data_IF_460520601305
#
_entry.id   IF_460520601305
#
_cell.length_a   1.000
_cell.length_b   1.000
_cell.length_c   1.000
_cell.angle_alpha   90.00
_cell.angle_beta   90.00
_cell.angle_gamma   90.00
#
_symmetry.space_group_name_H-M   'P 1'
#
loop_
_entity.id
_entity.type
_entity.pdbx_description
1 polymer ?
#
# COMPACT_ATOMS: atom_id res chain seq x y z
N UNK A 1 12.66 58.80 -41.54
CA UNK A 1 13.86 58.75 -41.64
C UNK A 1 14.39 57.15 -41.76
N UNK A 2 13.86 56.45 -42.69
CA UNK A 2 14.59 55.98 -44.03
C UNK A 2 15.98 55.55 -43.56
N UNK A 3 16.47 53.86 -43.64
CA UNK A 3 17.01 53.04 -44.73
C UNK A 3 17.62 51.83 -44.29
N UNK A 4 17.39 50.63 -44.26
CA UNK A 4 17.23 50.33 -45.30
C UNK A 4 17.80 48.50 -45.48
N UNK A 5 17.60 47.88 -45.68
CA UNK A 5 18.04 46.17 -46.16
C UNK A 5 19.81 46.02 -46.33
N UNK A 6 20.37 45.14 -45.93
CA UNK A 6 21.21 44.10 -47.27
C UNK A 6 21.22 42.40 -46.91
N UNK A 7 20.79 41.94 -47.36
CA UNK A 7 20.83 40.11 -47.24
C UNK A 7 22.38 39.82 -47.85
N UNK A 8 22.51 38.73 -47.30
CA UNK A 8 23.79 37.89 -47.42
C UNK A 8 23.84 37.04 -47.09
N UNK A 9 23.42 35.77 -48.21
CA UNK A 9 23.47 34.49 -48.56
C UNK A 9 25.17 33.66 -47.91
N UNK A 10 25.89 32.75 -47.38
CA UNK A 10 27.08 32.28 -47.86
C UNK A 10 26.40 30.63 -47.08
N UNK A 11 26.32 30.21 -48.70
CA UNK A 11 26.38 29.01 -48.84
C UNK A 11 27.63 28.57 -48.51
N UNK A 12 28.05 27.08 -47.25
CA UNK A 12 29.22 26.22 -47.37
C UNK A 12 28.93 25.33 -46.91
N UNK A 13 29.23 23.97 -47.64
CA UNK A 13 29.86 22.71 -47.55
C UNK A 13 29.94 21.96 -46.59
N UNK A 14 29.31 20.74 -46.98
CA UNK A 14 29.17 19.73 -46.12
C UNK A 14 30.72 19.05 -45.33
N UNK A 15 30.58 18.71 -44.00
CA UNK A 15 31.61 18.04 -43.03
C UNK A 15 30.49 16.94 -42.76
N UNK A 16 30.63 16.02 -43.31
CA UNK A 16 30.43 14.35 -42.85
C UNK A 16 31.02 14.04 -41.86
N UNK A 17 30.72 14.04 -40.52
CA UNK A 17 31.32 13.70 -39.05
C UNK A 17 30.18 12.47 -38.66
N UNK A 18 30.58 11.61 -39.36
CA UNK A 18 30.37 10.05 -38.23
C UNK A 18 30.21 10.09 -37.32
N UNK A 19 29.79 10.42 -36.23
CA UNK A 19 29.31 9.83 -34.85
C UNK A 19 28.53 9.07 -34.79
N UNK A 20 29.13 7.75 -34.73
CA UNK A 20 28.85 6.45 -33.99
C UNK A 20 27.53 6.75 -32.71
N UNK A 21 26.47 7.33 -33.18
CA UNK A 21 25.79 7.33 -31.66
C UNK A 21 24.65 6.19 -31.87
N UNK A 22 24.64 4.78 -31.14
CA UNK A 22 23.73 3.85 -31.39
C UNK A 22 22.31 4.73 -31.43
N UNK A 23 21.45 4.25 -32.55
CA UNK A 23 20.40 4.53 -32.51
C UNK A 23 19.65 3.51 -31.94
N UNK A 24 18.77 3.54 -31.13
CA UNK A 24 17.64 2.88 -31.19
C UNK A 24 16.78 2.37 -32.42
N UNK A 25 16.79 1.33 -32.33
CA UNK A 25 15.77 0.89 -33.48
C UNK A 25 14.33 1.75 -33.85
N UNK A 26 14.27 2.23 -34.83
CA UNK A 26 12.67 2.34 -34.68
C UNK A 26 10.95 1.43 -34.62
N UNK A 27 12.09 0.34 -34.62
CA UNK A 27 11.06 -0.78 -34.32
C UNK A 27 11.37 -1.74 -33.28
N UNK A 28 11.65 -0.98 -31.98
CA UNK A 28 11.57 -2.08 -31.03
C UNK A 28 10.27 -1.37 -29.99
N UNK A 29 9.34 -2.65 -29.62
CA UNK A 29 8.32 -2.86 -28.98
C UNK A 29 8.02 -1.60 -28.15
N UNK A 30 7.01 -0.71 -28.02
CA UNK A 30 6.76 0.21 -26.95
C UNK A 30 5.82 -0.38 -25.59
N UNK A 31 6.06 -0.53 -24.81
CA UNK A 31 5.16 -0.66 -23.50
C UNK A 31 4.82 0.21 -22.61
N UNK A 32 3.98 0.83 -22.41
CA UNK A 32 3.61 2.23 -21.43
C UNK A 32 2.80 1.52 -20.19
N UNK A 33 3.57 2.28 -18.83
CA UNK A 33 3.14 1.78 -17.59
C UNK A 33 2.66 2.61 -16.81
N UNK A 34 1.67 2.88 -16.55
CA UNK A 34 0.98 3.56 -15.65
C UNK A 34 1.21 2.73 -13.76
N UNK A 35 1.99 4.32 -13.00
CA UNK A 35 2.43 3.61 -11.80
C UNK A 35 1.67 4.62 -10.69
N UNK A 36 1.16 4.22 -9.93
CA UNK A 36 0.05 4.52 -8.87
C UNK A 36 0.87 4.35 -7.39
N UNK A 37 1.69 3.72 -7.40
CA UNK A 37 2.53 4.05 -6.03
C UNK A 37 4.12 5.44 -6.32
N UNK A 38 3.61 6.02 -5.86
CA UNK A 38 4.20 7.40 -5.98
C UNK A 38 5.93 6.98 -5.22
N UNK A 39 5.59 6.34 -4.32
CA UNK A 39 7.42 6.23 -3.54
C UNK A 39 8.15 5.33 -4.21
N UNK A 40 7.69 4.49 -5.36
CA UNK A 40 8.80 3.88 -6.15
C UNK A 40 8.85 4.68 -7.29
N UNK A 41 9.08 5.83 -7.49
CA UNK A 41 9.01 6.85 -9.34
C UNK A 41 10.26 6.78 -9.61
N UNK A 42 11.01 6.94 -8.60
CA UNK A 42 12.66 7.13 -9.31
C UNK A 42 13.47 5.13 -9.75
N UNK A 43 12.88 4.44 -8.83
CA UNK A 43 12.66 3.12 -8.92
C UNK A 43 12.51 2.68 -10.33
N UNK A 44 11.25 3.06 -10.62
CA UNK A 44 10.54 2.17 -11.59
C UNK A 44 11.00 3.31 -12.91
N UNK A 45 11.55 4.65 -13.39
CA UNK A 45 12.05 4.87 -14.04
C UNK A 45 13.24 4.33 -14.43
N UNK A 46 14.25 3.99 -13.39
CA UNK A 46 15.59 3.38 -13.24
C UNK A 46 15.45 2.00 -14.12
N UNK A 47 14.46 1.40 -13.46
CA UNK A 47 14.11 0.03 -14.06
C UNK A 47 13.72 -0.34 -15.72
N UNK A 48 12.74 0.90 -16.17
CA UNK A 48 12.60 1.26 -17.33
C UNK A 48 13.24 1.22 -17.75
N UNK A 49 14.58 2.34 -17.78
CA UNK A 49 15.89 2.78 -18.69
C UNK A 49 16.88 1.31 -18.46
N UNK A 50 17.09 0.56 -17.64
CA UNK A 50 17.79 -0.74 -17.38
C UNK A 50 16.68 -1.62 -18.58
N UNK A 51 15.69 -2.14 -17.92
CA UNK A 51 14.83 -3.25 -18.89
C UNK A 51 14.80 -3.06 -20.22
N UNK A 52 14.50 -1.88 -20.57
CA UNK A 52 14.89 -1.09 -22.18
C UNK A 52 16.01 -1.78 -22.87
N UNK A 53 16.86 -1.07 -22.22
CA UNK A 53 18.62 -1.54 -22.84
C UNK A 53 19.06 -2.81 -22.92
N UNK A 54 18.53 -3.47 -21.74
CA UNK A 54 18.65 -5.49 -21.64
C UNK A 54 17.57 -6.24 -22.64
N UNK A 55 16.68 -5.81 -22.85
CA UNK A 55 15.18 -6.87 -23.77
C UNK A 55 15.12 -6.14 -24.82
N UNK A 56 15.66 -4.47 -25.39
CA UNK A 56 15.42 -4.17 -26.19
C UNK A 56 13.72 -3.87 -26.57
N UNK A 57 12.67 -3.48 -25.33
CA UNK A 57 11.82 -3.27 -25.45
C UNK A 57 11.86 -1.90 -24.89
N UNK A 58 11.15 -0.84 -25.35
CA UNK A 58 10.99 0.95 -24.82
C UNK A 58 9.66 0.36 -24.41
N UNK A 59 10.38 1.14 -22.96
CA UNK A 59 9.42 1.17 -21.34
C UNK A 59 9.44 2.68 -21.21
N UNK A 60 7.74 2.85 -21.11
CA UNK A 60 7.94 4.53 -20.85
C UNK A 60 6.62 4.41 -19.28
N UNK A 61 7.13 4.95 -18.46
CA UNK A 61 6.47 4.62 -17.15
C UNK A 61 5.93 6.47 -16.28
N UNK A 62 3.99 6.11 -16.38
CA UNK A 62 3.84 7.51 -16.10
C UNK A 62 2.93 7.65 -14.66
N UNK A 63 2.51 8.45 -14.73
CA UNK A 63 2.40 8.60 -13.04
C UNK A 63 1.00 9.95 -12.87
N UNK A 64 0.28 10.21 -12.30
CA UNK A 64 -1.04 10.70 -12.09
C UNK A 64 -1.00 11.50 -10.70
N UNK A 65 -1.54 12.87 -10.39
CA UNK A 65 -2.10 13.08 -8.89
C UNK A 65 -3.63 12.87 -9.00
N UNK A 66 -4.48 12.16 -10.34
CA UNK A 66 -5.79 12.47 -9.72
C UNK A 66 -5.64 10.85 -9.31
N UNK A 67 -7.22 10.67 -8.60
CA UNK A 67 -7.46 9.20 -8.15
C UNK A 67 -7.14 8.14 -9.38
N UNK A 68 -6.93 6.88 -9.24
CA UNK A 68 -6.62 5.95 -10.05
C UNK A 68 -7.80 5.39 -11.16
N UNK A 69 -8.67 5.50 -10.55
CA UNK A 69 -10.20 5.32 -11.11
C UNK A 69 -10.53 6.68 -12.56
N UNK A 70 -10.45 7.67 -11.60
CA UNK A 70 -10.78 8.94 -12.84
C UNK A 70 -9.70 9.01 -13.74
N UNK A 71 -8.40 8.41 -13.45
CA UNK A 71 -7.31 8.67 -14.22
C UNK A 71 -7.91 8.08 -15.54
N UNK A 72 -7.73 6.40 -15.07
CA UNK A 72 -7.89 5.19 -16.03
C UNK A 72 -9.00 5.57 -16.66
N UNK A 73 -10.56 5.58 -16.33
CA UNK A 73 -11.43 6.39 -17.19
C UNK A 73 -11.42 7.00 -18.04
N UNK A 74 -10.59 8.22 -18.05
CA UNK A 74 -10.05 9.55 -18.86
C UNK A 74 -9.35 8.70 -19.87
N UNK A 75 -8.31 7.97 -19.75
CA UNK A 75 -7.46 7.18 -20.66
C UNK A 75 -8.25 6.61 -21.88
N UNK A 76 -9.25 5.40 -21.15
CA UNK A 76 -10.03 4.53 -21.77
C UNK A 76 -11.10 5.13 -22.97
N UNK A 77 -11.70 6.43 -22.15
CA UNK A 77 -12.46 7.31 -22.78
C UNK A 77 -12.10 7.64 -24.13
N UNK A 78 -10.33 8.25 -23.97
CA UNK A 78 -9.66 8.95 -25.18
C UNK A 78 -8.89 8.08 -25.64
N UNK A 79 -9.17 6.65 -25.53
CA UNK A 79 -8.34 5.62 -26.74
C UNK A 79 -7.30 5.57 -26.56
N UNK A 80 -6.78 5.86 -25.61
CA UNK A 80 -5.14 5.88 -24.81
C UNK A 80 -5.05 5.37 -23.75
N UNK A 81 -5.13 3.91 -23.79
CA UNK A 81 -4.94 3.16 -22.45
C UNK A 81 -3.55 2.75 -22.51
N UNK A 82 -3.34 2.55 -21.22
CA UNK A 82 -1.39 1.97 -20.67
C UNK A 82 -1.57 0.44 -21.33
N UNK A 83 -0.61 0.12 -21.64
CA UNK A 83 -0.26 -1.51 -22.12
C UNK A 83 -0.33 -2.07 -20.82
N UNK A 84 0.28 -1.40 -19.98
CA UNK A 84 0.39 -2.01 -18.40
C UNK A 84 -0.52 -0.66 -17.39
N UNK A 85 -1.49 -1.57 -16.23
CA UNK A 85 -1.70 -0.72 -15.26
C UNK A 85 -1.43 -0.94 -13.85
N UNK A 86 -0.94 -0.45 -12.83
CA UNK A 86 -0.58 -0.52 -11.75
C UNK A 86 -1.41 0.27 -10.89
N UNK A 87 -2.43 -0.67 -10.13
CA UNK A 87 -3.58 -0.41 -9.40
C UNK A 87 -3.96 -0.97 -7.99
N UNK A 88 -4.54 -0.59 -7.22
CA UNK A 88 -5.21 -1.41 -6.06
C UNK A 88 -6.18 -2.42 -6.65
N UNK A 89 -6.25 -3.31 -5.69
CA UNK A 89 -7.27 -4.70 -5.42
C UNK A 89 -8.39 -4.20 -6.15
N UNK A 90 -9.20 -3.20 -5.31
CA UNK A 90 -10.54 -2.41 -5.66
C UNK A 90 -10.48 -2.75 -7.44
N UNK A 91 -9.84 -1.53 -8.02
CA UNK A 91 -9.61 -1.16 -9.33
C UNK A 91 -9.53 -2.40 -10.47
N UNK A 92 -8.74 -3.52 -10.13
CA UNK A 92 -8.39 -4.92 -10.69
C UNK A 92 -10.11 -5.42 -10.98
N UNK A 93 -10.82 -5.51 -9.83
CA UNK A 93 -12.30 -5.56 -9.67
C UNK A 93 -13.15 -5.24 -10.68
N UNK A 94 -12.72 -4.36 -10.57
CA UNK A 94 -13.83 -2.99 -11.22
C UNK A 94 -13.38 -3.10 -12.72
N UNK A 95 -12.40 -3.07 -13.20
CA UNK A 95 -11.65 -2.90 -14.58
C UNK A 95 -11.38 -3.95 -15.56
N UNK A 96 -11.44 -5.38 -14.59
CA UNK A 96 -10.57 -6.26 -15.49
C UNK A 96 -11.61 -6.94 -16.43
N UNK A 97 -13.05 -7.48 -15.82
CA UNK A 97 -13.84 -7.65 -16.95
C UNK A 97 -14.05 -6.98 -18.71
N UNK A 98 -13.39 -5.87 -18.33
CA UNK A 98 -13.86 -5.20 -20.11
C UNK A 98 -12.21 -4.89 -20.51
N UNK A 99 -11.40 -4.85 -19.42
CA UNK A 99 -10.20 -3.54 -19.99
C UNK A 99 -8.86 -4.80 -19.99
N UNK A 100 -9.01 -6.26 -19.06
CA UNK A 100 -7.67 -6.90 -18.75
C UNK A 100 -7.29 -7.98 -19.36
N UNK A 101 -6.23 -8.44 -19.65
CA UNK A 101 -5.44 -9.52 -20.80
C UNK A 101 -5.85 -10.93 -19.73
N UNK A 102 -6.63 -12.54 -20.03
CA UNK A 102 -6.38 -13.38 -18.78
C UNK A 102 -5.18 -13.62 -18.80
N UNK A 103 -4.42 -13.92 -17.92
CA UNK A 103 -2.97 -14.46 -17.21
C UNK A 103 -3.17 -15.44 -16.67
N UNK A 104 -4.13 -16.66 -16.58
CA UNK A 104 -4.15 -17.54 -16.04
C UNK A 104 -3.15 -18.61 -16.55
N UNK A 105 -2.84 -18.55 -18.05
CA UNK A 105 -1.80 -19.19 -18.62
C UNK A 105 0.02 -19.00 -18.43
N UNK A 106 0.01 -18.20 -17.32
CA UNK A 106 1.49 -17.43 -16.81
C UNK A 106 2.02 -18.36 -15.91
N UNK A 107 2.94 -18.81 -16.31
CA UNK A 107 3.53 -19.72 -15.41
C UNK A 107 4.19 -19.22 -13.96
N UNK A 108 4.19 -17.76 -13.71
CA UNK A 108 4.10 -16.95 -12.49
C UNK A 108 2.74 -17.53 -11.43
N UNK A 109 1.66 -17.82 -11.96
CA UNK A 109 0.05 -17.94 -11.19
C UNK A 109 0.62 -18.61 -10.01
N UNK A 110 1.32 -20.14 -10.46
CA UNK A 110 1.75 -20.98 -9.51
C UNK A 110 2.47 -20.62 -8.25
N UNK A 111 3.47 -19.67 -8.53
CA UNK A 111 4.17 -19.65 -7.77
C UNK A 111 3.84 -18.08 -6.65
N UNK A 112 2.26 -17.68 -6.17
CA UNK A 112 1.57 -16.91 -5.42
C UNK A 112 0.40 -17.17 -5.19
N UNK A 113 -0.11 -16.85 -3.72
CA UNK A 113 -1.23 -16.70 -3.35
C UNK A 113 -1.90 -15.76 -2.87
N UNK A 114 -1.41 -14.61 -3.74
CA UNK A 114 -1.67 -13.21 -3.98
C UNK A 114 -2.39 -12.38 -5.24
N UNK A 115 -2.13 -13.62 -6.03
CA UNK A 115 -2.92 -13.47 -8.06
C UNK A 115 -4.20 -12.48 -7.70
N UNK A 116 -5.15 -11.82 -8.25
CA UNK A 116 -6.35 -11.66 -8.23
C UNK A 116 -7.23 -12.37 -9.36
N UNK A 117 -7.93 -13.32 -9.11
CA UNK A 117 -8.25 -14.29 -9.89
C UNK A 117 -10.10 -13.20 -10.05
N UNK A 118 -10.59 -13.66 -10.64
CA UNK A 118 -11.95 -13.33 -11.00
C UNK A 118 -12.52 -14.12 -11.72
N UNK A 119 -13.76 -15.40 -11.46
CA UNK A 119 -14.57 -16.25 -12.55
C UNK A 119 -13.29 -17.35 -12.76
N UNK A 120 -12.58 -17.38 -12.30
CA UNK A 120 -11.28 -18.19 -12.35
C UNK A 120 -10.66 -18.08 -13.65
N UNK A 121 -10.55 -16.92 -14.02
CA UNK A 121 -9.49 -16.40 -14.58
C UNK A 121 -8.35 -15.13 -13.77
N UNK A 122 -7.15 -15.77 -14.06
CA UNK A 122 -6.31 -14.54 -13.47
C UNK A 122 -6.21 -13.53 -14.43
N UNK A 123 -6.05 -11.85 -13.51
CA UNK A 123 -6.32 -10.81 -13.70
C UNK A 123 -5.10 -9.72 -13.30
N UNK A 124 -5.09 -9.99 -12.24
CA UNK A 124 -4.17 -9.25 -11.41
C UNK A 124 -3.01 -9.86 -10.73
N UNK A 125 -1.46 -9.44 -11.68
CA UNK A 125 -0.25 -9.73 -10.85
C UNK A 125 0.40 -8.67 -9.73
N UNK A 126 0.55 -9.78 -8.39
CA UNK A 126 0.82 -8.87 -7.63
C UNK A 126 2.17 -8.36 -7.57
N UNK A 127 2.27 -6.63 -7.32
CA UNK A 127 3.16 -6.31 -7.21
C UNK A 127 4.34 -6.62 -5.80
N UNK A 128 3.38 -6.41 -5.04
CA UNK A 128 4.52 -6.72 -3.40
C UNK A 128 3.18 -7.39 -2.28
N UNK A 129 4.24 -7.82 -0.95
CA UNK A 129 2.99 -8.16 0.05
C UNK A 129 3.29 -7.02 0.98
N UNK A 130 1.46 -6.39 1.68
CA UNK A 130 1.95 -4.97 2.45
C UNK A 130 0.93 -5.57 3.98
N UNK A 131 1.55 -5.61 4.74
CA UNK A 131 0.55 -5.57 6.53
C UNK A 131 0.82 -4.08 6.94
N UNK A 132 -0.35 -4.28 7.83
CA UNK A 132 -0.35 -3.11 8.39
C UNK A 132 -0.82 -3.77 10.33
N UNK A 133 -0.02 -2.90 11.40
CA UNK A 133 0.00 -3.15 13.01
C UNK A 133 0.39 -1.93 13.44
N UNK A 134 0.65 -2.29 14.95
CA UNK A 134 1.91 -1.12 15.55
C UNK A 134 2.83 -1.23 15.05
N UNK A 135 3.77 -0.57 14.52
CA UNK A 135 4.77 -0.23 14.72
C UNK A 135 5.80 0.53 15.33
N UNK A 136 6.27 -0.66 15.90
CA UNK A 136 7.08 0.19 17.05
C UNK A 136 8.73 0.15 17.03
N UNK A 137 9.26 1.07 18.00
CA UNK A 137 11.14 1.44 18.17
C UNK A 137 10.90 1.23 19.11
N UNK A 138 11.88 -0.95 19.30
CA UNK A 138 12.67 -1.23 20.30
C UNK A 138 13.38 -0.60 21.00
N UNK A 139 14.19 0.17 20.87
CA UNK A 139 15.54 0.84 21.65
C UNK A 139 15.07 2.05 22.03
N UNK A 140 14.04 2.69 21.37
CA UNK A 140 12.96 3.58 22.15
C UNK A 140 12.78 3.05 23.59
N UNK A 141 11.76 1.85 23.35
CA UNK A 141 11.05 0.96 24.52
C UNK A 141 12.32 0.66 25.41
N UNK A 142 13.45 0.21 25.38
CA UNK A 142 14.62 -0.61 26.05
C UNK A 142 14.83 0.92 26.70
N UNK A 143 15.67 1.81 26.34
CA UNK A 143 15.96 3.45 26.43
C UNK A 143 14.66 3.84 27.54
N UNK A 144 13.54 4.04 27.83
CA UNK A 144 12.28 4.30 28.57
C UNK A 144 12.40 3.32 29.67
N UNK A 145 12.44 1.97 30.07
CA UNK A 145 12.17 0.87 29.89
C UNK A 145 13.21 0.28 30.91
N UNK A 146 14.35 0.26 30.50
CA UNK A 146 15.02 -0.49 30.60
C UNK A 146 15.40 -1.76 30.47
N UNK A 147 14.04 -2.60 30.15
CA UNK A 147 14.24 -3.55 29.20
C UNK A 147 14.37 -3.77 27.69
N UNK A 148 14.63 -5.38 27.46
CA UNK A 148 14.94 -5.88 26.01
C UNK A 148 13.06 -5.51 25.45
N UNK A 149 12.81 -4.65 24.69
CA UNK A 149 11.37 -5.22 24.18
C UNK A 149 11.35 -6.71 23.48
N UNK A 150 10.51 -7.45 23.34
CA UNK A 150 9.49 -8.29 23.17
C UNK A 150 7.93 -8.35 22.43
N UNK A 151 7.81 -8.02 21.70
CA UNK A 151 5.89 -7.83 21.47
C UNK A 151 5.40 -9.02 21.60
N UNK A 152 5.79 -10.01 21.58
CA UNK A 152 5.18 -11.36 21.85
C UNK A 152 4.97 -11.44 23.17
N UNK A 153 5.23 -10.34 24.51
CA UNK A 153 4.65 -10.12 25.69
C UNK A 153 4.05 -8.95 25.67
N UNK A 154 3.61 -8.58 25.12
CA UNK A 154 2.02 -7.22 24.59
C UNK A 154 1.67 -7.49 24.10
N UNK A 155 0.75 -8.90 23.66
CA UNK A 155 -0.53 -8.88 22.81
C UNK A 155 -1.84 -8.72 23.53
N UNK A 156 -1.98 -8.61 24.30
CA UNK A 156 -3.33 -8.22 25.18
C UNK A 156 -3.51 -6.70 25.39
N UNK A 157 -4.49 -5.94 25.56
CA UNK A 157 -4.58 -4.54 25.89
C UNK A 157 -4.32 -4.33 26.80
N UNK A 158 -4.16 -4.82 27.96
CA UNK A 158 -4.31 -4.96 29.56
C UNK A 158 -2.20 -4.87 29.77
N UNK A 159 -1.80 -6.00 28.47
CA UNK A 159 -0.37 -6.31 29.02
C UNK A 159 0.33 -4.30 28.04
N UNK A 160 -0.12 -4.44 26.91
CA UNK A 160 0.12 -2.64 26.26
C UNK A 160 -0.18 -1.54 27.06
N UNK A 161 -1.23 -1.55 28.09
CA UNK A 161 -1.36 -0.40 29.33
C UNK A 161 -0.14 -0.82 29.95
N UNK A 162 0.28 -1.49 30.49
CA UNK A 162 1.03 -1.84 31.61
C UNK A 162 2.62 -1.38 30.85
N UNK A 163 2.67 -1.56 29.64
CA UNK A 163 3.60 -1.51 28.94
C UNK A 163 4.07 0.34 28.84
N UNK A 164 2.38 1.07 28.22
CA UNK A 164 2.58 2.57 28.30
C UNK A 164 3.03 2.94 29.16
N UNK A 165 2.54 2.07 30.81
CA UNK A 165 2.60 2.98 31.88
C UNK A 165 3.92 2.94 32.44
N UNK A 166 4.64 2.25 31.99
CA UNK A 166 5.90 1.97 32.21
C UNK A 166 7.10 2.65 30.97
N UNK A 167 6.61 3.30 29.78
CA UNK A 167 7.34 4.33 29.08
C UNK A 167 6.65 5.42 29.73
N UNK A 168 5.64 5.80 30.43
CA UNK A 168 5.63 6.98 30.61
C UNK A 168 6.34 7.35 32.30
N UNK A 169 6.59 6.00 33.09
CA UNK A 169 7.09 6.23 34.17
C UNK A 169 8.75 6.46 33.83
N UNK A 170 9.16 5.66 33.13
CA UNK A 170 10.69 5.99 32.41
C UNK A 170 10.83 7.56 31.68
N UNK A 171 9.71 8.75 31.43
CA UNK A 171 10.22 9.70 30.98
C UNK A 171 9.50 10.12 29.66
N UNK A 172 9.08 8.83 28.83
CA UNK A 172 8.51 9.51 27.82
C UNK A 172 6.89 9.43 27.71
N UNK A 173 6.43 10.80 27.70
CA UNK A 173 5.37 11.24 28.48
C UNK A 173 3.91 10.89 27.55
N UNK A 174 4.52 10.74 26.30
CA UNK A 174 3.29 10.74 24.81
C UNK A 174 3.47 9.98 23.63
N UNK A 175 3.72 8.32 24.61
CA UNK A 175 4.22 7.02 23.50
C UNK A 175 3.86 6.70 22.81
N UNK A 176 2.71 7.33 22.06
CA UNK A 176 2.10 7.19 20.46
C UNK A 176 2.48 8.26 19.85
N UNK A 177 1.73 8.03 18.57
CA UNK A 177 1.50 8.74 17.51
C UNK A 177 0.18 8.33 16.73
N UNK A 178 -1.03 8.80 16.56
CA UNK A 178 -2.15 8.73 16.03
C UNK A 178 -2.46 9.21 14.89
N UNK A 179 -1.86 9.25 13.45
CA UNK A 179 -2.22 10.11 12.71
C UNK A 179 -4.04 10.30 12.30
N UNK A 180 -3.84 11.46 11.56
CA UNK A 180 -4.83 11.91 10.97
C UNK A 180 -5.93 11.90 9.63
N UNK A 181 -4.86 10.84 8.47
CA UNK A 181 -5.56 10.46 7.73
C UNK A 181 -6.35 9.77 7.39
N UNK A 182 -7.11 10.37 6.34
CA UNK A 182 -8.63 9.04 6.11
C UNK A 182 -8.52 8.35 5.80
N UNK A 183 -7.51 7.77 4.98
CA UNK A 183 -7.27 6.06 4.63
C UNK A 183 -6.57 5.35 5.80
N UNK A 184 -5.75 6.07 6.44
CA UNK A 184 -5.23 5.63 7.34
C UNK A 184 -5.79 5.11 8.69
N UNK A 185 -7.22 6.11 8.67
CA UNK A 185 -8.46 5.96 9.98
C UNK A 185 -8.88 4.74 8.99
N UNK A 186 -9.79 5.33 8.11
CA UNK A 186 -11.07 4.85 7.90
C UNK A 186 -10.78 3.35 6.41
N UNK A 187 -9.66 3.05 5.87
CA UNK A 187 -8.80 2.17 5.19
C UNK A 187 -8.43 1.24 5.92
N UNK A 188 -7.60 1.71 6.57
CA UNK A 188 -6.33 0.80 7.47
C UNK A 188 -7.16 -0.02 8.82
N UNK A 189 -7.34 0.63 9.73
CA UNK A 189 -7.38 0.59 11.17
C UNK A 189 -9.12 0.76 11.20
N UNK A 190 -10.22 1.17 10.50
CA UNK A 190 -11.69 0.49 10.41
C UNK A 190 -11.75 -0.61 10.16
N UNK A 191 -11.36 -0.75 8.69
CA UNK A 191 -11.46 -2.19 8.42
C UNK A 191 -10.72 -3.64 8.60
N UNK A 192 -9.67 -2.98 9.82
CA UNK A 192 -9.31 -3.94 10.63
C UNK A 192 -10.59 -4.91 11.49
N UNK A 193 -11.90 -3.91 11.78
CA UNK A 193 -12.45 -4.37 12.59
C UNK A 193 -13.46 -5.25 11.96
N UNK A 194 -13.53 -5.75 10.47
CA UNK A 194 -14.49 -6.07 9.48
C UNK A 194 -13.35 -7.72 9.07
N UNK A 195 -12.14 -7.08 8.87
CA UNK A 195 -11.11 -8.60 8.10
C UNK A 195 -10.94 -9.47 9.36
N UNK A 196 -11.39 -9.01 11.16
CA UNK A 196 -10.95 -9.91 11.41
C UNK A 196 -11.65 -10.79 12.38
N UNK A 197 -13.29 -10.25 11.65
CA UNK A 197 -14.53 -11.24 11.82
C UNK A 197 -14.45 -12.34 11.51
N UNK A 198 -14.74 -13.57 11.80
CA UNK A 198 -14.97 -15.35 11.66
C UNK A 198 -15.71 -15.16 10.00
N UNK A 199 -16.23 -14.43 9.87
CA UNK A 199 -16.66 -14.56 8.25
C UNK A 199 -16.56 -13.19 7.67
N UNK A 200 -16.12 -12.82 7.21
CA UNK A 200 -16.02 -11.44 6.77
C UNK A 200 -17.03 -11.05 5.70
N UNK A 201 -17.44 -11.63 4.91
CA UNK A 201 -18.22 -11.77 3.94
C UNK A 201 -20.09 -10.87 4.56
N UNK A 202 -20.23 -12.47 5.15
CA UNK A 202 -21.49 -12.50 6.02
C UNK A 202 -21.47 -11.26 7.20
N UNK A 203 -20.17 -10.65 7.59
CA UNK A 203 -20.51 -9.61 8.33
C UNK A 203 -20.77 -8.17 7.31
N UNK A 204 -19.97 -7.83 6.36
CA UNK A 204 -19.73 -6.91 5.33
C UNK A 204 -21.76 -6.68 4.76
N UNK A 205 -22.37 -8.14 4.54
CA UNK A 205 -23.37 -8.48 4.10
C UNK A 205 -25.05 -8.20 5.34
N UNK A 206 -24.31 -8.02 6.49
CA UNK A 206 -25.39 -7.52 7.39
C UNK A 206 -25.05 -6.29 7.83
N UNK A 207 -23.64 -5.48 7.65
CA UNK A 207 -23.58 -3.91 7.47
C UNK A 207 -24.42 -3.38 6.70
N UNK A 208 -24.50 -4.24 5.23
CA UNK A 208 -25.51 -3.62 3.53
C UNK A 208 -27.03 -3.89 4.54
N UNK A 209 -27.39 -4.72 4.89
CA UNK A 209 -28.60 -5.36 5.30
C UNK A 209 -28.85 -4.32 6.10
N UNK A 210 -28.23 -3.58 7.08
CA UNK A 210 -28.15 -2.99 8.25
C UNK A 210 -29.00 -3.80 9.49
N UNK A 211 -28.11 -4.78 9.51
CA UNK A 211 -28.31 -5.91 10.55
C UNK A 211 -27.60 -6.39 11.63
N UNK A 212 -26.32 -5.42 10.91
CA UNK A 212 -24.92 -5.81 12.22
C UNK A 212 -25.23 -5.11 13.19
N UNK A 213 -25.13 -5.93 14.56
CA UNK A 213 -25.04 -4.84 15.97
C UNK A 213 -23.20 -4.59 16.11
N UNK A 214 -22.75 -3.64 15.35
CA UNK A 214 -21.55 -2.90 15.58
C UNK A 214 -20.96 -2.86 17.11
N UNK A 215 -22.36 -1.68 17.72
CA UNK A 215 -22.25 -1.77 19.10
C UNK A 215 -21.73 -2.80 20.11
N UNK A 216 -22.65 -4.07 20.00
CA UNK A 216 -22.45 -5.25 20.68
C UNK A 216 -21.31 -5.72 19.95
N UNK A 217 -20.35 -5.47 18.66
CA UNK A 217 -19.43 -6.23 18.49
C UNK A 217 -18.41 -6.04 19.16
N UNK A 218 -17.89 -7.46 19.38
CA UNK A 218 -16.92 -8.26 20.65
C UNK A 218 -15.13 -7.15 19.63
N UNK A 219 -15.37 -7.65 18.47
CA UNK A 219 -13.98 -7.40 17.73
C UNK A 219 -13.95 -5.81 17.44
N UNK A 220 -14.94 -5.15 16.75
CA UNK A 220 -15.07 -3.66 16.96
C UNK A 220 -14.75 -2.79 18.43
N UNK A 221 -15.28 -3.30 19.60
CA UNK A 221 -15.06 -2.74 20.63
C UNK A 221 -13.47 -3.15 21.47
N UNK A 222 -12.97 -4.13 21.02
CA UNK A 222 -11.80 -4.75 21.45
C UNK A 222 -10.70 -3.54 20.77
N UNK A 223 -10.95 -3.87 19.39
CA UNK A 223 -9.96 -2.67 18.26
C UNK A 223 -10.29 -0.93 18.57
N UNK A 224 -11.35 -0.72 19.03
CA UNK A 224 -11.72 0.55 19.82
C UNK A 224 -11.12 0.61 21.49
N UNK A 225 -11.01 0.25 21.89
CA UNK A 225 -10.38 0.08 23.05
C UNK A 225 -8.92 0.22 23.20
N UNK A 226 -8.52 -0.23 22.43
CA UNK A 226 -7.22 -0.35 22.06
C UNK A 226 -6.92 1.36 21.09
N UNK A 227 -7.61 1.16 20.01
CA UNK A 227 -7.65 2.88 19.75
C UNK A 227 -7.83 4.23 21.04
N UNK A 228 -8.83 4.01 21.98
CA UNK A 228 -8.89 4.87 22.86
C UNK A 228 -7.37 4.85 23.52
N UNK A 229 -6.57 3.37 23.88
CA UNK A 229 -5.32 3.83 24.69
C UNK A 229 -4.55 4.72 23.90
N UNK A 230 -4.05 4.23 22.01
CA UNK A 230 -3.43 5.04 21.66
C UNK A 230 -3.81 6.56 21.47
N UNK A 231 -5.09 6.99 21.48
CA UNK A 231 -5.48 8.51 21.42
C UNK A 231 -5.17 8.94 22.48
N UNK A 232 -5.24 8.85 23.69
CA UNK A 232 -5.31 9.28 24.80
C UNK A 232 -3.45 9.19 25.14
N UNK A 233 -2.47 8.20 24.48
CA UNK A 233 -1.44 8.73 25.35
C UNK A 233 -0.51 9.02 23.58
N UNK A 234 -1.00 9.86 22.54
CA UNK A 234 -0.79 10.66 21.47
C UNK A 234 -0.46 11.68 22.02
N UNK A 235 1.02 11.85 21.07
CA UNK A 235 2.31 13.00 21.17
C UNK A 235 1.54 14.34 20.94
N UNK A 236 0.39 14.28 19.47
CA UNK A 236 -0.47 15.00 19.40
C UNK A 236 -1.89 15.55 19.70
N UNK A 237 -2.13 14.90 21.06
CA UNK A 237 -3.40 14.56 21.92
C UNK A 237 -4.42 16.20 21.79
N UNK A 238 -4.06 16.99 21.89
CA UNK A 238 -4.37 18.44 21.64
C UNK A 238 -4.54 18.81 20.50
N UNK A 239 -4.22 18.63 19.24
CA UNK A 239 -4.55 18.75 18.11
C UNK A 239 -4.22 17.58 16.87
N UNK A 240 -4.83 16.80 17.39
CA UNK A 240 -4.90 15.16 17.01
C UNK A 240 -5.06 15.42 15.49
N UNK A 241 -6.44 15.98 14.82
CA UNK A 241 -6.46 16.18 13.70
C UNK A 241 -5.59 16.95 12.80
N UNK A 242 -4.49 17.74 13.10
CA UNK A 242 -3.35 18.45 12.51
C UNK A 242 -2.05 18.23 12.86
N UNK A 243 -1.78 16.98 13.38
CA UNK A 243 -0.64 16.27 13.29
C UNK A 243 -0.47 15.76 11.52
N UNK A 244 0.85 15.63 11.40
CA UNK A 244 1.71 15.42 10.16
C UNK A 244 2.11 14.17 10.01
N UNK A 245 1.70 13.01 9.61
CA UNK A 245 2.46 12.17 9.06
C UNK A 245 3.47 11.87 9.20
N UNK A 246 4.54 12.63 8.30
CA UNK A 246 5.52 12.84 8.33
C UNK A 246 6.30 13.12 9.55
N UNK A 247 5.81 14.08 10.36
CA UNK A 247 6.06 14.27 11.39
C UNK A 247 6.23 13.32 12.58
N UNK A 248 5.03 12.37 12.85
CA UNK A 248 4.60 11.54 13.64
C UNK A 248 5.98 10.17 13.09
N UNK A 249 6.49 10.13 12.06
CA UNK A 249 7.17 9.14 11.52
C UNK A 249 8.44 9.31 12.30
N UNK A 250 9.03 11.28 11.90
CA UNK A 250 10.19 11.26 12.25
C UNK A 250 10.04 10.69 13.89
N UNK A 251 9.43 11.09 14.67
CA UNK A 251 9.41 10.73 15.86
C UNK A 251 9.27 9.52 16.41
N UNK A 252 8.89 8.83 15.88
CA UNK A 252 8.90 7.65 15.90
C UNK A 252 10.24 6.81 15.65
N UNK A 253 11.10 7.19 14.33
CA UNK A 253 12.39 6.76 13.75
C UNK A 253 13.54 7.18 15.12
N UNK A 254 13.32 8.91 15.64
CA UNK A 254 13.84 9.35 16.68
C UNK A 254 14.34 8.78 18.05
N UNK A 255 13.09 7.89 18.41
CA UNK A 255 12.65 7.16 19.49
C UNK A 255 11.99 8.50 20.69
N UNK A 256 11.00 9.16 20.25
CA UNK A 256 10.71 10.18 20.41
C UNK A 256 9.42 9.89 21.04
N UNK A 257 8.79 8.76 20.26
CA UNK A 257 7.63 7.71 20.77
C UNK A 257 7.74 6.70 20.49
N UNK A 258 7.18 5.17 20.95
CA UNK A 258 7.69 4.16 20.77
C UNK A 258 6.75 3.35 20.06
N UNK A 259 5.10 3.59 19.89
CA UNK A 259 4.56 2.88 18.49
C UNK A 259 4.32 3.91 17.25
N UNK A 260 3.51 3.74 16.51
CA UNK A 260 2.30 4.35 15.72
C UNK A 260 1.70 3.22 14.96
N UNK A 261 0.09 3.48 14.79
CA UNK A 261 -0.28 2.82 13.53
C UNK A 261 -0.32 2.87 12.25
N UNK A 262 0.38 1.70 11.34
CA UNK A 262 1.22 2.09 10.15
C UNK A 262 1.57 0.65 9.24
N UNK A 263 1.89 0.52 8.58
CA UNK A 263 2.54 -0.39 7.50
C UNK A 263 3.73 -0.31 7.09
N UNK A 264 4.39 -1.48 6.49
CA UNK A 264 6.24 -1.61 6.07
C UNK A 264 6.07 -0.48 5.16
N UNK A 265 5.37 0.05 3.95
CA UNK A 265 5.49 1.22 3.10
C UNK A 265 5.77 2.25 4.19
N UNK A 266 5.88 2.51 5.37
CA UNK A 266 5.88 3.47 6.37
C UNK A 266 7.64 3.83 5.99
N UNK A 267 8.36 2.43 6.10
CA UNK A 267 9.74 2.30 5.84
C UNK A 267 10.41 3.91 5.19
N UNK A 268 9.60 3.84 3.98
CA UNK A 268 10.16 4.93 2.58
C UNK A 268 10.27 6.12 3.56
N UNK A 269 9.66 6.39 4.96
CA UNK A 269 9.65 7.57 5.29
C UNK A 269 11.03 7.40 6.20
N UNK A 270 10.61 6.90 7.34
CA UNK A 270 11.19 6.38 8.99
C UNK A 270 12.90 6.31 7.96
N UNK A 271 13.56 5.49 7.05
CA UNK A 271 14.34 5.48 6.55
C UNK A 271 15.31 6.68 6.22
N UNK A 272 14.91 8.10 6.40
CA UNK A 272 15.19 9.20 5.88
C UNK A 272 15.78 9.54 7.23
N UNK A 273 15.32 9.81 8.43
CA UNK A 273 15.55 9.80 9.55
C UNK A 273 16.71 9.23 10.36
N UNK A 274 17.71 9.68 11.35
CA UNK A 274 18.12 9.18 12.59
C UNK A 274 17.42 8.05 13.18
N UNK A 275 16.59 6.63 12.67
CA UNK A 275 16.01 5.84 12.59
C UNK A 275 16.84 4.35 13.40
N UNK A 276 16.20 3.62 14.40
CA UNK A 276 16.96 2.82 15.18
C UNK A 276 16.29 1.91 14.02
N UNK A 277 17.47 0.73 14.27
CA UNK A 277 17.53 -0.78 13.52
C UNK A 277 16.93 -1.83 14.07
N UNK A 278 16.30 -1.84 15.37
CA UNK A 278 15.55 -2.83 16.02
C UNK A 278 13.73 -2.01 16.25
N UNK A 279 13.58 -1.77 14.88
CA UNK A 279 11.96 -1.59 14.67
C UNK A 279 11.19 -2.55 14.20
N UNK A 280 10.07 -2.34 14.06
CA UNK A 280 9.08 -3.67 13.75
C UNK A 280 7.64 -3.42 13.77
N UNK A 281 6.58 -4.61 13.10
CA UNK A 281 5.29 -4.66 13.33
C UNK A 281 5.07 -5.40 14.13
N UNK A 282 3.81 -4.82 15.22
CA UNK A 282 3.15 -5.63 15.75
C UNK A 282 1.41 -5.79 15.83
N UNK A 283 0.86 -6.78 15.81
CA UNK A 283 -0.54 -7.12 15.66
C UNK A 283 -0.89 -6.02 16.98
N UNK A 284 -1.88 -5.24 16.35
CA UNK A 284 -2.78 -4.39 17.27
C UNK A 284 -3.07 -5.16 18.77
N UNK A 285 -2.79 -4.79 20.10
CA UNK A 285 -2.90 -5.73 21.05
C UNK A 285 -4.36 -5.39 21.15
N UNK A 286 -5.37 -6.64 21.73
CA UNK A 286 -6.67 -6.64 22.60
C UNK A 286 -6.60 -8.09 23.36
N UNK A 287 -7.35 -7.29 23.48
CA UNK A 287 -8.44 -8.37 25.25
C UNK A 287 -9.41 -9.73 24.39
N UNK A 288 -8.91 -10.31 23.21
CA UNK A 288 -9.11 -11.57 22.65
C UNK A 288 -8.50 -12.50 23.09
N UNK A 289 -9.51 -13.83 22.92
CA UNK A 289 -9.19 -15.47 23.27
C UNK A 289 -9.19 -15.92 22.22
N UNK A 290 -9.52 -15.37 20.81
CA UNK A 290 -9.37 -16.07 19.81
C UNK A 290 -8.50 -16.39 18.76
N UNK A 291 -7.50 -15.81 18.99
CA UNK A 291 -6.00 -15.56 18.04
C UNK A 291 -5.71 -14.14 17.28
N UNK A 292 -7.01 -13.44 17.54
CA UNK A 292 -6.50 -11.64 16.86
C UNK A 292 -6.05 -11.23 17.05
N UNK A 293 -5.51 -10.97 18.44
CA UNK A 293 -3.98 -10.43 19.01
C UNK A 293 -3.04 -11.16 18.32
N UNK A 294 -2.69 -11.77 17.99
CA UNK A 294 -1.73 -12.61 17.13
C UNK A 294 -1.42 -12.61 15.51
N UNK A 295 -2.48 -12.12 14.94
CA UNK A 295 -2.00 -11.76 13.37
C UNK A 295 -2.03 -10.38 13.36
N UNK A 296 -1.43 -9.54 12.37
CA UNK A 296 -1.38 -8.54 11.20
C UNK A 296 -2.56 -8.84 10.22
N UNK A 297 -3.03 -7.23 9.79
CA UNK A 297 -3.70 -7.79 8.57
C UNK A 297 -3.00 -7.17 7.14
N UNK A 298 -3.30 -8.18 6.13
CA UNK A 298 -2.16 -7.70 5.41
C UNK A 298 -2.44 -8.66 3.75
N UNK A 299 -1.79 -8.37 3.20
CA UNK A 299 -1.91 -9.36 1.89
C UNK A 299 -1.24 -8.38 0.61
N UNK A 300 -1.22 -9.19 -0.91
CA UNK A 300 -1.57 -8.33 -2.08
C UNK A 300 -1.47 -6.51 -1.87
N UNK A 301 -0.70 -5.74 -2.29
CA UNK A 301 -1.18 -4.91 -2.41
C UNK A 301 -1.53 -3.83 -3.80
N UNK A 302 -0.40 -3.69 -4.49
CA UNK A 302 -0.75 -3.18 -6.21
C UNK A 302 -0.59 -4.27 -6.88
N UNK A 303 -1.00 -4.11 -7.82
CA UNK A 303 -1.22 -5.17 -8.85
C UNK A 303 -1.43 -4.72 -10.18
N UNK A 304 -0.54 -5.27 -11.23
CA UNK A 304 -0.54 -5.18 -12.66
C UNK A 304 -1.24 -5.64 -13.26
N UNK A 305 -2.25 -5.01 -13.90
CA UNK A 305 -3.02 -5.68 -15.47
C UNK A 305 -2.73 -4.85 -16.33
N UNK A 306 -2.98 -6.40 -17.87
CA UNK A 306 -2.65 -5.68 -19.25
C UNK A 306 -3.71 -5.36 -19.77
N UNK A 307 -3.49 -4.03 -20.59
CA UNK A 307 -4.67 -3.94 -21.56
C UNK A 307 -5.13 -4.88 -22.42
N UNK A 308 -6.67 -5.13 -22.28
CA UNK A 308 -7.00 -6.05 -23.52
C UNK A 308 -7.32 -5.41 -24.60
N UNK A 309 -7.94 -4.18 -24.48
CA UNK A 309 -8.32 -3.00 -25.88
C UNK A 309 -7.81 -3.34 -27.48
N UNK A 310 -8.59 -2.77 -28.15
CA UNK A 310 -8.05 -3.05 -29.63
C UNK A 310 -6.92 -2.02 -29.74
N UNK A 311 -6.80 -0.91 -28.78
CA UNK A 311 -5.77 -0.09 -28.89
C UNK A 311 -4.57 -0.53 -28.40
N UNK A 312 -3.89 -1.83 -27.61
CA UNK A 312 -3.11 -2.54 -27.21
C UNK A 312 -2.72 -3.69 -28.32
N UNK A 313 -1.57 -3.54 -28.59
CA UNK A 313 -1.39 -4.30 -30.04
C UNK A 313 -0.71 -5.67 -29.34
N UNK A 314 -0.91 -7.06 -29.99
CA UNK A 314 -0.45 -8.47 -29.61
C UNK A 314 1.06 -8.19 -29.41
N UNK A 315 1.76 -7.41 -30.21
CA UNK A 315 3.04 -7.45 -29.86
C UNK A 315 3.30 -7.12 -28.49
N UNK A 316 2.74 -5.77 -27.87
CA UNK A 316 2.70 -4.95 -26.97
C UNK A 316 2.15 -5.79 -26.04
N UNK A 317 0.86 -6.29 -25.46
CA UNK A 317 0.72 -7.49 -24.89
C UNK A 317 1.81 -8.59 -24.75
N UNK A 318 2.46 -9.64 -25.73
CA UNK A 318 3.03 -10.21 -25.59
C UNK A 318 4.46 -9.62 -24.79
N UNK A 319 5.04 -8.32 -24.82
CA UNK A 319 6.00 -7.95 -24.15
C UNK A 319 6.06 -7.55 -22.54
N UNK A 320 4.80 -7.24 -22.56
CA UNK A 320 4.06 -6.87 -21.41
C UNK A 320 4.04 -8.09 -20.31
N UNK A 321 3.71 -9.14 -21.37
CA UNK A 321 3.84 -10.52 -19.98
C UNK A 321 5.43 -11.20 -20.20
N UNK A 322 6.06 -10.72 -21.04
CA UNK A 322 7.51 -11.28 -20.94
C UNK A 322 7.66 -10.09 -19.83
N UNK A 323 7.83 -9.03 -19.30
CA UNK A 323 7.97 -7.60 -18.84
C UNK A 323 7.40 -8.37 -17.04
N UNK A 324 5.99 -9.12 -16.83
CA UNK A 324 5.58 -9.67 -15.82
C UNK A 324 6.16 -10.69 -15.56
N UNK A 325 6.79 -12.15 -16.29
CA UNK A 325 7.67 -12.96 -16.42
C UNK A 325 8.68 -12.42 -15.03
N UNK A 326 9.74 -11.33 -16.19
CA UNK A 326 10.51 -10.90 -15.45
C UNK A 326 10.71 -10.44 -14.27
N UNK A 327 9.71 -9.84 -13.59
CA UNK A 327 9.51 -9.53 -12.44
C UNK A 327 9.46 -10.56 -11.30
N UNK A 328 8.58 -11.38 -11.94
CA UNK A 328 8.19 -12.54 -11.10
C UNK A 328 9.78 -13.64 -10.91
N UNK A 329 9.95 -14.12 -11.79
CA UNK A 329 11.31 -14.71 -12.07
C UNK A 329 12.79 -14.60 -12.75
N UNK A 330 13.14 -13.63 -13.09
CA UNK A 330 14.44 -13.06 -13.22
C UNK A 330 15.08 -12.49 -11.66
N UNK A 331 16.64 -13.06 -12.18
CA UNK A 331 16.87 -12.48 -10.42
C UNK A 331 17.13 -10.64 -11.04
N UNK A 332 17.06 -10.11 -12.12
CA UNK A 332 17.05 -8.78 -11.65
C UNK A 332 16.12 -7.70 -11.46
N UNK A 333 14.31 -8.98 -12.04
CA UNK A 333 13.30 -8.61 -11.31
C UNK A 333 12.71 -8.38 -9.73
N UNK A 334 13.91 -9.61 -9.72
CA UNK A 334 13.26 -10.21 -8.06
C UNK A 334 14.06 -9.24 -7.65
N UNK A 335 15.28 -9.16 -7.96
CA UNK A 335 16.10 -8.10 -7.00
C UNK A 335 15.93 -6.33 -7.20
N UNK A 336 14.60 -5.70 -8.25
CA UNK A 336 14.48 -4.49 -8.26
C UNK A 336 13.24 -4.77 -7.21
N UNK A 337 11.90 -5.68 -7.30
CA UNK A 337 11.12 -5.82 -6.25
C UNK A 337 11.51 -5.06 -4.73
N UNK A 338 12.49 -6.41 -4.40
CA UNK A 338 13.35 -6.90 -3.27
C UNK A 338 14.38 -4.98 -2.76
N UNK A 339 15.32 -5.29 -3.54
CA UNK A 339 16.46 -4.43 -2.88
C UNK A 339 16.03 -3.20 -3.08
N UNK A 340 16.06 -2.52 -4.77
CA UNK A 340 15.43 -1.41 -5.25
C UNK A 340 14.75 -1.05 -4.52
N UNK A 341 13.58 -1.27 -4.59
CA UNK A 341 11.94 -1.09 -3.97
C UNK A 341 11.52 -1.43 -2.84
N UNK A 342 12.44 -2.05 -1.59
CA UNK A 342 12.37 -2.64 -0.33
C UNK A 342 10.71 -2.83 -0.09
N UNK A 343 10.14 -3.89 -1.04
CA UNK A 343 9.31 -4.27 -1.17
C UNK A 343 9.44 -5.91 -0.75
N UNK A 344 8.47 -6.66 0.18
CA UNK A 344 8.28 -7.43 0.43
C UNK A 344 7.36 -8.57 -0.98
N UNK A 345 8.76 -9.75 -1.43
CA UNK A 345 7.91 -9.97 -2.75
C UNK A 345 6.65 -11.02 -2.75
N UNK A 346 5.85 -11.03 -3.16
CA UNK A 346 4.71 -11.48 -3.46
C UNK A 346 4.56 -13.84 -3.94
N UNK A 347 6.39 -13.43 -4.25
CA UNK A 347 6.20 -14.71 -5.20
C UNK A 347 6.89 -15.98 -4.27
N UNK A 348 7.02 -17.08 -4.49
CA UNK A 348 7.28 -17.66 -3.46
C UNK A 348 8.53 -17.76 -3.66
N UNK A 349 8.80 -17.96 -5.02
CA UNK A 349 10.41 -18.61 -5.76
C UNK A 349 11.34 -17.16 -5.65
N UNK A 350 10.73 -16.28 -4.99
CA UNK A 350 11.66 -14.74 -4.71
C UNK A 350 12.15 -15.38 -2.95
N UNK A 351 13.67 -15.63 -3.15
CA UNK A 351 14.00 -15.79 -1.85
C UNK A 351 15.28 -14.90 -0.92
N UNK A 352 14.81 -13.71 -1.72
CA UNK A 352 15.58 -12.44 -1.36
C UNK A 352 15.60 -12.20 -0.24
N UNK A 353 16.68 -11.85 0.77
CA UNK A 353 15.98 -11.04 1.86
C UNK A 353 14.95 -9.75 1.70
N UNK A 354 14.57 -9.23 2.40
CA UNK A 354 14.29 -7.83 2.87
C UNK A 354 15.17 -7.31 3.94
N UNK A 355 15.44 -5.87 3.74
CA UNK A 355 17.08 -5.57 4.23
C UNK A 355 15.71 -4.26 5.42
N UNK A 356 14.81 -3.75 5.02
CA UNK A 356 14.50 -3.38 6.27
C UNK A 356 13.92 -4.14 7.32
N UNK A 357 13.47 -3.29 8.02
CA UNK A 357 13.10 -4.10 9.81
C UNK A 357 11.14 -4.33 9.68
N UNK A 358 11.01 -3.14 8.86
CA UNK A 358 9.37 -3.49 8.67
C UNK A 358 9.09 -4.29 7.77
N UNK A 359 9.29 -4.39 6.37
CA UNK A 359 9.39 -5.77 5.81
C UNK A 359 9.44 -7.12 6.31
N UNK A 360 11.23 -7.20 7.14
CA UNK A 360 11.03 -8.17 7.72
C UNK A 360 10.33 -8.97 8.57
N UNK A 361 9.47 -8.00 9.39
CA UNK A 361 8.19 -8.16 10.25
C UNK A 361 7.17 -9.09 9.60
N UNK A 362 6.66 -7.74 8.72
CA UNK A 362 5.84 -8.31 7.90
C UNK A 362 5.67 -9.98 6.93
N UNK A 363 7.56 -10.65 6.53
CA UNK A 363 7.69 -11.51 5.66
C UNK A 363 7.64 -12.37 6.87
N UNK A 364 7.42 -12.33 7.92
CA UNK A 364 7.83 -13.54 8.93
C UNK A 364 6.62 -13.46 9.19
N UNK A 365 5.28 -12.90 9.48
CA UNK A 365 4.00 -13.07 9.55
C UNK A 365 3.38 -13.51 8.55
N UNK A 366 3.61 -13.08 7.65
CA UNK A 366 3.29 -13.79 5.79
C UNK A 366 3.44 -15.49 5.97
N UNK A 367 4.70 -15.83 5.99
CA UNK A 367 5.90 -17.14 5.81
C UNK A 367 4.77 -17.77 7.14
N UNK A 368 4.64 -16.93 8.18
CA UNK A 368 4.02 -18.19 9.22
C UNK A 368 2.51 -18.10 9.53
N UNK A 369 1.49 -17.57 8.16
CA UNK A 369 0.50 -17.96 7.96
C UNK A 369 -0.51 -16.96 8.80
N UNK A 370 0.35 -15.87 9.83
CA UNK A 370 -0.13 -14.65 10.74
C UNK A 370 -0.89 -13.82 10.29
N UNK A 371 -1.46 -14.17 9.77
CA UNK A 371 -2.49 -12.39 8.39
C UNK A 371 -3.41 -12.72 8.59
N UNK A 372 -4.42 -11.62 8.92
CA UNK A 372 -5.73 -11.84 8.26
C UNK A 372 -5.66 -11.27 6.82
N UNK A 373 -6.28 -12.04 5.73
CA UNK A 373 -6.68 -10.89 4.68
C UNK A 373 -7.58 -9.63 4.32
N UNK A 374 -6.49 -8.77 3.33
CA UNK A 374 -7.44 -7.46 3.24
C UNK A 374 -8.86 -7.61 2.55
N UNK A 375 -9.48 -7.38 3.13
CA UNK A 375 -11.34 -7.25 2.72
C UNK A 375 -10.84 -6.25 1.11
N UNK A 376 -10.74 -6.70 -0.27
CA UNK A 376 -10.57 -5.67 -1.55
C UNK A 376 -11.69 -5.36 -2.06
N UNK A 377 -13.06 -5.43 -1.43
CA UNK A 377 -14.27 -4.77 -1.91
C UNK A 377 -14.72 -4.22 -1.61
N UNK A 378 -13.70 -3.17 -0.18
CA UNK A 378 -14.31 -1.62 0.31
C UNK A 378 -15.47 -0.91 -0.95
N UNK A 379 -16.72 -0.08 -0.67
CA UNK A 379 -16.75 0.82 -1.62
C UNK A 379 -15.70 1.86 -1.66
N UNK A 380 -15.85 2.55 -3.04
CA UNK A 380 -14.64 3.84 -3.54
C UNK A 380 -14.94 4.86 -2.39
N UNK A 381 -15.89 5.29 -1.66
CA UNK A 381 -16.06 6.09 -0.64
C UNK A 381 -15.40 5.81 0.70
N UNK A 382 -15.42 4.59 0.87
CA UNK A 382 -15.37 4.17 2.25
C UNK A 382 -14.64 4.94 3.25
N UNK A 383 -13.42 5.01 2.34
CA UNK A 383 -12.16 5.61 3.55
C UNK A 383 -12.20 6.90 3.77
N UNK A 384 -13.22 7.81 2.81
CA UNK A 384 -12.29 9.35 2.81
C UNK A 384 -14.10 9.50 3.80
N UNK A 385 -15.06 8.87 3.26
CA UNK A 385 -16.46 9.12 4.47
C UNK A 385 -16.38 8.63 5.73
N UNK A 386 -15.86 7.56 5.80
CA UNK A 386 -15.78 7.16 7.28
C UNK A 386 -14.51 7.02 8.17
N UNK A 387 -13.20 7.34 7.34
CA UNK A 387 -12.09 8.42 7.70
C UNK A 387 -12.50 9.77 8.29
N UNK A 388 -13.76 10.47 7.82
CA UNK A 388 -13.84 11.78 8.03
C UNK A 388 -14.40 11.45 9.45
N UNK A 389 -15.88 10.55 9.53
CA UNK A 389 -15.98 10.63 10.77
C UNK A 389 -15.11 10.05 11.64
N UNK A 390 -14.03 9.15 11.65
CA UNK A 390 -13.06 8.68 12.36
C UNK A 390 -12.31 9.90 12.98
N UNK A 391 -12.15 10.67 12.17
CA UNK A 391 -11.15 12.28 12.45
C UNK A 391 -11.89 12.81 13.72
N UNK A 392 -13.23 12.95 13.62
CA UNK A 392 -14.02 13.42 14.78
C UNK A 392 -14.05 12.59 15.90
N UNK A 393 -14.32 11.17 15.92
CA UNK A 393 -13.82 10.53 17.40
C UNK A 393 -12.69 10.43 17.69
N UNK A 394 -11.22 10.98 16.55
CA UNK A 394 -10.02 11.07 17.25
C UNK A 394 -10.09 12.40 17.75
N UNK A 395 -10.76 13.53 16.80
CA UNK A 395 -10.47 14.95 17.66
C UNK A 395 -11.22 14.88 18.97
N UNK A 396 -12.65 14.17 19.33
CA UNK A 396 -13.45 13.99 20.94
C UNK A 396 -14.83 14.65 20.60
N UNK A 397 -15.13 14.77 19.01
CA UNK A 397 -16.31 15.75 18.61
C UNK A 397 -17.55 14.69 18.39
N UNK A 398 -17.06 13.15 18.38
CA UNK A 398 -18.05 12.47 18.40
C UNK A 398 -17.56 11.41 19.15
N UNK A 399 -18.76 10.77 20.12
CA UNK A 399 -18.15 9.60 20.48
C UNK A 399 -18.45 8.15 19.84
N UNK A 400 -17.80 7.06 20.50
CA UNK A 400 -18.02 5.60 19.72
C UNK A 400 -19.42 5.03 19.43
N UNK A 401 -20.53 5.34 20.60
CA UNK A 401 -21.75 5.18 19.65
C UNK A 401 -22.12 5.36 18.74
N UNK A 402 -22.03 7.07 18.59
CA UNK A 402 -22.28 7.80 17.20
C UNK A 402 -21.17 7.82 16.23
N UNK A 403 -19.93 7.35 16.61
CA UNK A 403 -19.07 6.97 15.28
C UNK A 403 -19.73 5.45 15.02
N UNK A 404 -20.29 4.14 15.75
CA UNK A 404 -20.81 3.59 15.31
C UNK A 404 -22.10 3.40 14.25
N UNK A 405 -23.09 4.55 15.14
CA UNK A 405 -24.07 4.87 13.93
C UNK A 405 -23.77 5.24 12.84
N UNK A 406 -22.71 5.91 12.72
CA UNK A 406 -21.99 6.85 11.36
C UNK A 406 -22.05 5.63 10.54
N UNK A 407 -20.90 4.59 10.91
CA UNK A 407 -20.88 3.53 10.16
C UNK A 407 -21.79 2.60 9.79
N UNK A 408 -22.95 2.47 10.83
CA UNK A 408 -23.88 1.32 10.40
C UNK A 408 -25.10 2.55 8.87
N UNK A 409 -25.14 3.39 9.42
CA UNK A 409 -25.95 4.62 8.08
C UNK A 409 -25.30 4.79 6.90
N UNK A 410 -23.44 4.97 6.92
CA UNK A 410 -23.13 4.56 5.92
C UNK A 410 -23.16 2.97 5.20
N UNK A 411 -23.34 1.91 5.55
CA UNK A 411 -23.22 0.46 4.87
C UNK A 411 -24.51 0.42 4.45
N UNK A 412 -25.56 1.23 5.08
CA UNK A 412 -27.05 0.86 4.86
C UNK A 412 -27.25 1.39 2.98
N UNK A 413 -26.34 2.19 2.89
CA UNK A 413 -26.25 3.12 1.46
C UNK A 413 -25.17 2.36 0.15
N UNK A 414 -24.30 2.02 1.25
CA UNK A 414 -23.15 1.59 0.18
C UNK A 414 -23.03 0.83 -0.82
N UNK A 415 -22.56 0.35 -2.00
CA UNK A 415 -22.20 -0.23 -3.44
C UNK A 415 -21.02 -0.83 -2.75
N UNK A 416 -20.75 -2.13 -2.67
CA UNK A 416 -19.20 -2.70 -2.99
C UNK A 416 -18.87 -2.64 -4.14
N UNK A 417 -17.23 -2.45 -4.30
CA UNK A 417 -16.67 -1.59 -5.62
C UNK A 417 -16.62 -3.26 -6.98
N UNK A 418 -16.92 -4.05 -6.16
CA UNK A 418 -17.23 -5.48 -7.28
C UNK A 418 -17.94 -6.51 -6.47
N UNK A 419 -18.30 -7.78 -6.56
CA UNK A 419 -18.85 -9.09 -5.98
C UNK A 419 -17.77 -9.62 -5.82
N UNK A 420 -17.71 -10.75 -4.45
CA UNK A 420 -17.64 -11.69 -4.39
C UNK A 420 -18.56 -12.72 -5.11
N UNK A 421 -17.86 -13.50 -6.09
CA UNK A 421 -18.46 -14.58 -6.73
C UNK A 421 -18.03 -16.28 -5.99
#
# INVERSE_FOLDING_TARGET
MKIGAAATAAVMSLGMLSACGGTASSDATKITIFNSKVEIEDQMEAMAKKYSKEKGVNVEVYYSNDTVAAHLATKYASKEPYTISMVDAKDVYALAAEHAVDLSGEAWVKDTDYAIAIDGKTYGFPVSVEARGLIYNADAIKKATGKDFDPGNYRTLDDFKKLIGELKAGGMKSPTGVMKEDWSLGAHYLSQAYEEQGDVQAFIDALLAGNADLKGNRKWNSLMDTFDVLKENNYAKSSAVSAEREVTEQKLAEGEIAFMFGGNWDWSVLNQYDYSKNMGIMPVPQNMDDGSNEKIVGGGSKYLFIDSSSKTTDAQRAAAKDFLNWLANDKEGQSFVVNDCSMVSPFKTNTLEVSDPLGKSVKKFADSGMMYPNYNYLPDDHYSVLGASFQKYLAGEQDRDGFADAITAYWKTAKLSGSVS
#
